data_IF_360668556024
#
_entry.id   IF_360668556024
#
_cell.length_a   1.000
_cell.length_b   1.000
_cell.length_c   1.000
_cell.angle_alpha   90.00
_cell.angle_beta   90.00
_cell.angle_gamma   90.00
#
_symmetry.space_group_name_H-M   'P 1'
#
loop_
_entity.id
_entity.type
_entity.pdbx_description
1 polymer ?
#
# COMPACT_ATOMS: atom_id res chain seq x y z
N UNK A 1 -34.15 14.68 115.35
CA UNK A 1 -34.24 13.55 114.59
C UNK A 1 -34.55 13.83 113.20
N UNK A 2 -33.49 13.84 112.45
CA UNK A 2 -34.11 13.87 110.76
C UNK A 2 -34.50 12.32 110.54
N UNK A 3 -35.10 12.66 109.60
CA UNK A 3 -35.85 11.75 108.50
C UNK A 3 -34.94 11.69 107.19
N UNK A 4 -34.01 10.84 106.93
CA UNK A 4 -33.29 10.79 105.41
C UNK A 4 -34.45 11.02 104.59
N UNK A 5 -34.02 11.92 103.95
CA UNK A 5 -34.18 11.66 101.76
C UNK A 5 -34.08 10.24 101.34
N UNK A 6 -35.22 9.60 101.25
CA UNK A 6 -35.04 8.44 99.98
C UNK A 6 -34.83 8.71 98.63
N UNK A 7 -33.31 8.35 98.28
CA UNK A 7 -32.94 8.43 96.96
C UNK A 7 -34.10 7.33 96.66
N UNK A 8 -34.58 8.18 95.35
CA UNK A 8 -34.97 6.97 94.42
C UNK A 8 -34.02 5.79 93.59
N UNK A 9 -35.02 5.34 93.69
CA UNK A 9 -34.12 3.92 92.63
C UNK A 9 -33.50 4.39 91.57
N UNK A 10 -32.69 4.00 90.69
CA UNK A 10 -32.59 3.81 89.37
C UNK A 10 -33.79 3.63 88.08
N UNK A 11 -33.63 4.57 87.26
CA UNK A 11 -35.10 4.14 86.65
C UNK A 11 -33.89 3.16 85.39
N UNK A 12 -34.50 1.99 85.67
CA UNK A 12 -34.06 1.28 84.42
C UNK A 12 -34.06 1.07 83.14
N UNK A 13 -33.44 1.72 82.44
CA UNK A 13 -33.73 2.17 80.76
C UNK A 13 -34.29 0.35 80.64
N UNK A 14 -35.30 0.52 79.43
CA UNK A 14 -35.72 -0.56 78.69
C UNK A 14 -34.92 -1.51 78.30
N UNK A 15 -34.51 -2.77 78.50
CA UNK A 15 -33.28 -3.10 77.81
C UNK A 15 -33.84 -3.22 76.19
N UNK A 16 -32.70 -3.35 75.80
CA UNK A 16 -32.93 -2.86 73.99
C UNK A 16 -32.81 -4.45 73.47
N UNK A 17 -33.53 -4.57 72.27
CA UNK A 17 -34.25 -5.55 71.69
C UNK A 17 -32.49 -6.40 71.24
N UNK A 18 -32.35 -7.42 71.62
CA UNK A 18 -31.13 -8.14 70.98
C UNK A 18 -31.05 -7.62 69.71
N UNK A 19 -29.89 -7.28 69.18
CA UNK A 19 -29.37 -7.24 67.97
C UNK A 19 -29.51 -8.48 66.95
N UNK A 20 -29.73 -8.28 65.68
CA UNK A 20 -29.41 -9.62 64.97
C UNK A 20 -28.26 -9.96 64.97
N UNK A 21 -28.16 -11.12 65.28
CA UNK A 21 -26.67 -12.20 65.43
C UNK A 21 -25.88 -11.94 64.20
N UNK A 22 -24.47 -12.11 64.26
CA UNK A 22 -23.96 -12.19 63.38
C UNK A 22 -23.64 -13.64 62.69
N UNK A 23 -24.32 -14.47 63.17
CA UNK A 23 -24.26 -16.18 62.49
C UNK A 23 -24.73 -16.11 61.12
N UNK A 24 -25.45 -14.69 60.85
CA UNK A 24 -25.86 -15.02 59.09
C UNK A 24 -25.21 -14.08 58.17
N UNK A 25 -23.99 -13.81 58.46
CA UNK A 25 -22.85 -13.42 57.71
C UNK A 25 -22.07 -14.40 57.13
N UNK A 26 -22.58 -14.74 55.70
CA UNK A 26 -21.83 -15.59 54.71
C UNK A 26 -20.57 -15.34 54.41
N UNK A 27 -19.65 -16.11 54.39
CA UNK A 27 -18.47 -15.50 54.25
C UNK A 27 -18.49 -15.11 52.74
N UNK A 28 -16.95 -14.69 51.96
CA UNK A 28 -16.86 -14.89 51.14
C UNK A 28 -17.34 -15.34 49.61
N UNK A 29 -18.31 -14.90 49.04
CA UNK A 29 -18.95 -15.47 48.11
C UNK A 29 -17.67 -15.90 47.05
N UNK A 30 -17.22 -16.94 46.77
CA UNK A 30 -16.06 -17.46 45.74
C UNK A 30 -16.99 -16.71 44.51
N UNK A 31 -16.96 -15.57 43.26
CA UNK A 31 -17.45 -15.65 42.35
C UNK A 31 -16.68 -16.32 41.17
N UNK A 32 -17.63 -16.99 40.49
CA UNK A 32 -16.90 -17.82 39.69
C UNK A 32 -16.28 -16.79 38.43
N UNK A 33 -14.52 -17.04 38.23
CA UNK A 33 -14.25 -16.43 37.06
C UNK A 33 -14.80 -16.93 35.91
N UNK A 34 -16.29 -16.03 35.58
CA UNK A 34 -16.83 -16.14 34.46
C UNK A 34 -15.47 -15.53 33.10
N UNK A 35 -15.38 -16.72 32.34
CA UNK A 35 -14.77 -16.92 31.09
C UNK A 35 -14.26 -15.33 30.67
N UNK A 36 -13.07 -15.28 30.10
CA UNK A 36 -12.78 -14.18 29.55
C UNK A 36 -13.13 -13.58 28.33
N UNK A 37 -14.28 -13.03 28.82
CA UNK A 37 -15.00 -12.71 27.16
C UNK A 37 -14.47 -11.48 26.45
N UNK A 38 -13.79 -10.64 27.35
CA UNK A 38 -12.29 -9.63 27.09
C UNK A 38 -11.51 -10.21 25.30
N UNK A 39 -11.43 -11.48 26.40
CA UNK A 39 -10.25 -12.29 25.30
C UNK A 39 -11.42 -12.65 24.00
N UNK A 40 -12.62 -13.01 24.00
CA UNK A 40 -13.22 -13.47 22.83
C UNK A 40 -13.52 -12.65 21.84
N UNK A 41 -13.36 -11.42 22.66
CA UNK A 41 -13.84 -9.92 21.72
C UNK A 41 -12.89 -9.40 21.08
N UNK A 42 -11.19 -9.89 21.90
CA UNK A 42 -10.39 -9.24 20.92
C UNK A 42 -9.97 -9.90 19.44
N UNK A 43 -10.25 -11.80 19.97
CA UNK A 43 -9.97 -11.76 18.92
C UNK A 43 -10.85 -12.31 17.65
N UNK A 44 -12.25 -11.69 17.82
CA UNK A 44 -13.29 -10.99 17.18
C UNK A 44 -13.14 -9.93 15.89
N UNK A 45 -11.93 -9.17 17.27
CA UNK A 45 -11.93 -7.78 16.61
C UNK A 45 -10.84 -7.46 15.49
N UNK A 46 -9.69 -8.59 16.61
CA UNK A 46 -8.65 -8.78 15.51
C UNK A 46 -8.75 -9.24 14.37
N UNK A 47 -9.93 -10.40 14.26
CA UNK A 47 -10.31 -11.40 13.00
C UNK A 47 -10.83 -10.01 12.02
N UNK A 48 -11.65 -9.40 12.34
CA UNK A 48 -12.42 -8.43 11.55
C UNK A 48 -11.49 -7.35 11.11
N UNK A 49 -10.77 -6.89 11.78
CA UNK A 49 -9.58 -5.67 11.38
C UNK A 49 -8.82 -6.84 9.91
N UNK A 50 -7.78 -7.83 10.61
CA UNK A 50 -7.54 -8.71 9.25
C UNK A 50 -8.06 -8.71 8.34
N UNK A 51 -9.72 -9.43 8.18
CA UNK A 51 -10.40 -8.99 6.70
C UNK A 51 -10.36 -7.56 6.59
N UNK A 52 -10.34 -7.26 6.87
CA UNK A 52 -10.99 -5.60 6.48
C UNK A 52 -9.29 -5.10 5.61
N UNK A 53 -8.16 -5.26 6.60
CA UNK A 53 -7.08 -5.04 5.91
C UNK A 53 -7.24 -5.78 4.15
N UNK A 54 -7.12 -6.92 4.27
CA UNK A 54 -6.86 -7.74 3.38
C UNK A 54 -8.10 -7.83 2.27
N UNK A 55 -8.83 -7.44 2.58
CA UNK A 55 -10.07 -6.72 1.51
C UNK A 55 -9.76 -5.41 0.70
N UNK A 56 -9.29 -4.77 1.87
CA UNK A 56 -8.76 -3.47 1.15
C UNK A 56 -7.64 -3.40 0.44
N UNK A 57 -6.58 -4.32 0.92
CA UNK A 57 -5.47 -4.83 -0.05
C UNK A 57 -6.00 -5.12 -1.12
N UNK A 58 -6.72 -6.47 -1.56
CA UNK A 58 -7.54 -7.01 -2.21
C UNK A 58 -7.77 -6.13 -3.82
N UNK A 59 -9.01 -5.25 -3.01
CA UNK A 59 -9.81 -4.34 -4.08
C UNK A 59 -9.12 -3.03 -4.99
N UNK A 60 -8.06 -2.97 -4.11
CA UNK A 60 -7.33 -1.92 -4.06
C UNK A 60 -6.17 -2.24 -5.23
N UNK A 61 -5.76 -3.57 -5.16
CA UNK A 61 -4.95 -4.35 -6.63
C UNK A 61 -5.71 -4.72 -7.64
N UNK A 62 -6.96 -4.95 -7.47
CA UNK A 62 -8.21 -5.04 -8.39
C UNK A 62 -8.55 -3.98 -9.12
N UNK A 63 -8.73 -2.52 -8.27
CA UNK A 63 -8.87 -1.31 -9.28
C UNK A 63 -7.43 -0.87 -9.95
N UNK A 64 -6.33 -1.21 -9.10
CA UNK A 64 -5.00 -0.88 -9.66
C UNK A 64 -5.38 -1.41 -11.18
N UNK A 65 -5.59 -3.25 -11.09
CA UNK A 65 -5.15 -3.73 -12.73
C UNK A 65 -6.23 -3.28 -13.73
N UNK A 66 -7.50 -2.59 -13.00
CA UNK A 66 -8.50 -2.71 -13.71
C UNK A 66 -8.81 -0.97 -14.50
N UNK A 67 -8.17 -0.26 -13.92
CA UNK A 67 -7.70 1.10 -14.04
C UNK A 67 -6.83 1.28 -14.77
N UNK A 68 -5.87 0.02 -15.02
CA UNK A 68 -4.32 0.32 -16.39
C UNK A 68 -5.17 -0.86 -17.26
N UNK A 69 -6.13 -1.41 -17.14
CA UNK A 69 -6.85 -2.25 -18.14
C UNK A 69 -7.50 -0.93 -19.15
N UNK A 70 -8.05 -0.01 -18.89
CA UNK A 70 -9.09 0.63 -19.42
C UNK A 70 -8.28 2.04 -19.97
N UNK A 71 -7.22 2.40 -19.59
CA UNK A 71 -6.24 3.32 -20.49
C UNK A 71 -5.23 2.77 -21.45
N UNK A 72 -5.06 3.21 -22.55
CA UNK A 72 -4.21 2.37 -23.63
C UNK A 72 -3.03 2.70 -23.35
N UNK A 73 -2.47 2.00 -23.60
CA UNK A 73 -0.89 1.68 -23.18
C UNK A 73 -0.11 3.15 -23.49
N UNK A 74 -0.19 3.56 -24.97
CA UNK A 74 0.03 4.80 -25.04
C UNK A 74 0.41 6.69 -24.01
N UNK A 75 -0.91 5.96 -23.89
CA UNK A 75 -1.38 7.34 -23.00
C UNK A 75 -0.76 7.22 -21.26
N UNK A 76 -1.15 6.36 -20.98
CA UNK A 76 -0.33 5.90 -20.02
C UNK A 76 1.44 5.98 -19.72
N UNK A 77 1.49 5.53 -21.13
CA UNK A 77 3.47 5.78 -21.14
C UNK A 77 3.54 7.30 -21.43
N UNK A 78 2.88 8.48 -22.57
CA UNK A 78 2.98 9.54 -21.91
C UNK A 78 2.80 10.06 -20.75
N UNK A 79 1.67 9.71 -19.96
CA UNK A 79 1.75 10.26 -18.61
C UNK A 79 2.85 10.08 -18.10
N UNK A 80 3.61 8.81 -18.20
CA UNK A 80 4.74 8.20 -16.59
C UNK A 80 6.00 9.04 -17.37
N UNK A 81 5.66 9.34 -18.95
CA UNK A 81 7.02 9.92 -19.50
C UNK A 81 7.11 11.71 -18.71
N UNK A 82 5.54 12.56 -18.87
CA UNK A 82 5.72 13.44 -18.18
C UNK A 82 5.81 14.05 -16.82
N UNK A 83 5.74 12.91 -15.96
CA UNK A 83 6.56 12.78 -14.49
C UNK A 83 8.14 12.72 -14.43
N UNK A 84 8.58 12.20 -15.48
CA UNK A 84 9.93 12.06 -15.18
C UNK A 84 11.15 13.62 -15.27
N UNK A 85 10.33 14.47 -15.50
CA UNK A 85 11.00 15.97 -15.62
C UNK A 85 11.14 16.39 -13.59
N UNK A 86 11.07 15.24 -12.90
CA UNK A 86 10.45 15.89 -11.51
C UNK A 86 12.21 15.03 -10.88
N UNK A 87 12.29 14.26 -11.87
CA UNK A 87 13.48 13.18 -11.09
C UNK A 87 14.49 14.09 -10.87
N UNK A 88 15.29 14.41 -9.84
CA UNK A 88 16.34 15.10 -10.03
C UNK A 88 17.40 14.35 -10.11
N UNK A 89 17.76 12.82 -9.79
CA UNK A 89 19.10 12.15 -9.41
C UNK A 89 18.90 11.16 -11.54
N UNK A 90 19.92 11.40 -11.82
CA UNK A 90 20.34 11.04 -13.25
C UNK A 90 20.10 9.18 -12.87
N UNK A 91 20.10 8.11 -12.02
CA UNK A 91 20.04 6.97 -11.85
C UNK A 91 18.90 6.77 -11.82
N UNK A 92 18.08 7.45 -10.95
CA UNK A 92 16.62 7.29 -10.40
C UNK A 92 15.98 7.16 -11.96
N UNK A 93 16.09 8.81 -12.51
CA UNK A 93 15.50 8.50 -13.91
C UNK A 93 15.80 8.18 -15.09
N UNK A 94 16.91 7.32 -15.29
CA UNK A 94 17.39 6.43 -16.10
C UNK A 94 16.48 4.95 -15.51
N UNK A 95 16.45 4.90 -14.59
CA UNK A 95 15.53 3.46 -14.15
C UNK A 95 14.24 3.80 -14.53
N UNK A 96 13.68 4.93 -14.10
CA UNK A 96 12.38 4.90 -14.26
C UNK A 96 11.69 5.30 -16.07
N UNK A 97 12.76 5.92 -16.86
CA UNK A 97 12.55 5.85 -18.11
C UNK A 97 12.98 4.58 -18.87
N UNK A 98 13.77 4.03 -18.28
CA UNK A 98 13.64 2.32 -18.98
C UNK A 98 12.47 1.61 -18.66
N UNK A 99 12.02 1.63 -17.21
CA UNK A 99 11.16 0.94 -16.91
C UNK A 99 9.38 0.82 -18.05
N UNK A 100 9.55 2.73 -17.73
CA UNK A 100 8.24 3.06 -18.61
C UNK A 100 8.21 2.85 -19.93
N UNK A 101 9.74 2.31 -20.93
CA UNK A 101 9.69 1.78 -21.89
C UNK A 101 9.34 0.83 -22.00
N UNK A 102 9.75 -0.29 -21.23
CA UNK A 102 9.77 -1.44 -20.94
C UNK A 102 8.75 -2.13 -21.11
N UNK A 103 7.80 -1.24 -19.61
CA UNK A 103 6.34 -1.43 -19.86
C UNK A 103 5.15 -1.05 -21.11
N UNK A 104 5.73 -0.25 -21.10
CA UNK A 104 4.74 0.37 -22.53
C UNK A 104 5.17 -0.94 -23.36
N UNK A 105 6.29 -1.43 -23.72
CA UNK A 105 6.56 -2.84 -25.14
C UNK A 105 5.62 -3.75 -24.46
N UNK A 106 5.90 -4.02 -23.07
CA UNK A 106 5.51 -4.99 -23.19
C UNK A 106 3.78 -5.46 -22.80
N UNK A 107 3.42 -3.92 -22.83
CA UNK A 107 1.48 -3.81 -22.83
C UNK A 107 1.49 -3.76 -24.49
N UNK A 108 1.62 -3.45 -25.34
CA UNK A 108 1.77 -3.28 -26.79
C UNK A 108 1.88 -4.06 -27.59
N UNK A 109 3.08 -4.95 -27.10
CA UNK A 109 3.53 -6.21 -27.79
C UNK A 109 3.21 -7.91 -27.27
N UNK A 110 2.32 -7.38 -25.96
CA UNK A 110 1.56 -8.69 -25.38
C UNK A 110 2.81 -9.80 -25.09
N UNK A 111 4.15 -9.35 -24.46
CA UNK A 111 5.51 -9.75 -24.18
C UNK A 111 5.75 -9.45 -23.06
N UNK A 112 6.56 -9.98 -21.50
CA UNK A 112 7.08 -9.67 -21.08
C UNK A 112 8.86 -8.97 -21.23
N UNK A 113 8.80 -8.13 -21.19
CA UNK A 113 10.27 -7.08 -21.32
C UNK A 113 10.78 -6.41 -20.29
N UNK A 114 9.76 -6.33 -19.08
CA UNK A 114 10.29 -5.39 -17.65
C UNK A 114 11.50 -6.24 -17.11
N UNK A 115 11.42 -7.94 -17.17
CA UNK A 115 12.77 -8.46 -16.64
C UNK A 115 13.42 -8.72 -17.76
N UNK A 116 13.64 -8.50 -18.89
CA UNK A 116 14.78 -8.39 -19.64
C UNK A 116 16.24 -7.28 -19.84
N UNK A 117 16.75 -7.87 -20.07
CA UNK A 117 18.16 -6.60 -19.71
C UNK A 117 18.45 -5.99 -21.28
N UNK A 118 18.72 -4.74 -22.30
CA UNK A 118 18.27 -3.88 -22.99
C UNK A 118 18.93 -5.31 -24.14
N UNK A 119 19.96 -5.81 -23.73
CA UNK A 119 20.41 -6.93 -25.42
C UNK A 119 19.22 -8.06 -25.43
N UNK A 120 18.75 -8.48 -24.65
CA UNK A 120 17.40 -9.00 -24.74
C UNK A 120 16.26 -8.71 -25.37
N UNK A 121 15.86 -7.77 -24.88
CA UNK A 121 15.17 -6.50 -25.37
C UNK A 121 14.95 -6.01 -26.69
N UNK A 122 16.26 -5.72 -27.39
CA UNK A 122 16.23 -5.34 -28.57
C UNK A 122 16.33 -6.78 -29.63
N UNK A 123 16.52 -7.80 -29.45
CA UNK A 123 16.56 -9.26 -30.17
C UNK A 123 15.26 -9.74 -29.93
N UNK A 124 14.14 -9.46 -28.53
CA UNK A 124 12.83 -10.02 -28.99
C UNK A 124 11.92 -8.50 -29.74
N UNK A 125 12.27 -7.51 -30.08
CA UNK A 125 11.52 -6.89 -31.09
C UNK A 125 11.57 -7.42 -32.25
N UNK A 126 9.81 -7.29 -32.70
CA UNK A 126 9.87 -7.64 -34.12
C UNK A 126 10.53 -7.12 -35.17
N UNK A 127 10.77 -7.98 -36.17
CA UNK A 127 11.62 -7.31 -37.15
C UNK A 127 11.33 -5.65 -37.68
N UNK A 128 10.02 -5.89 -38.24
CA UNK A 128 9.31 -4.45 -38.58
C UNK A 128 8.97 -3.48 -37.71
N UNK A 129 9.78 -3.45 -36.63
CA UNK A 129 9.89 -2.45 -35.58
C UNK A 129 9.79 -0.88 -36.35
N UNK A 130 9.00 0.39 -36.09
CA UNK A 130 9.59 1.66 -36.81
C UNK A 130 10.78 2.31 -36.01
N UNK A 131 11.41 1.68 -34.99
CA UNK A 131 12.46 2.46 -34.81
C UNK A 131 13.76 1.25 -35.17
N UNK A 132 14.83 2.03 -36.48
CA UNK A 132 15.56 1.23 -36.41
C UNK A 132 16.71 0.77 -35.15
N UNK A 133 17.62 -0.43 -35.39
CA UNK A 133 18.11 -0.78 -34.23
C UNK A 133 19.23 -0.31 -33.84
N UNK A 134 19.77 0.42 -34.63
CA UNK A 134 21.11 1.26 -34.29
C UNK A 134 20.49 2.42 -33.10
N UNK A 135 19.14 3.20 -33.61
CA UNK A 135 18.82 4.35 -32.52
C UNK A 135 18.40 3.63 -31.00
N UNK A 136 17.72 2.68 -31.36
CA UNK A 136 17.57 1.80 -29.81
C UNK A 136 18.66 1.37 -29.08
N UNK A 137 19.42 0.64 -29.52
CA UNK A 137 20.56 0.49 -28.78
C UNK A 137 21.17 1.35 -28.20
N UNK A 138 21.72 2.94 -29.37
CA UNK A 138 22.57 3.77 -28.56
C UNK A 138 21.70 4.39 -27.26
N UNK A 139 19.99 4.36 -27.82
CA UNK A 139 19.38 4.52 -26.56
C UNK A 139 19.41 4.18 -25.31
N UNK A 140 19.08 2.41 -25.60
CA UNK A 140 19.69 2.05 -24.31
C UNK A 140 21.05 1.94 -23.76
N UNK A 141 22.11 1.98 -24.35
CA UNK A 141 22.80 2.12 -23.91
C UNK A 141 23.60 3.74 -23.11
N UNK A 142 23.07 4.75 -23.70
CA UNK A 142 22.60 5.85 -22.95
C UNK A 142 21.99 6.14 -21.32
N UNK A 143 20.97 4.86 -21.45
CA UNK A 143 20.03 4.80 -19.74
C UNK A 143 20.85 3.64 -19.62
N UNK A 144 21.74 3.20 -20.07
CA UNK A 144 22.16 1.72 -18.85
C UNK A 144 23.17 2.45 -18.57
N UNK A 145 24.34 3.46 -19.23
CA UNK A 145 25.31 4.23 -18.38
C UNK A 145 24.99 5.52 -17.46
N UNK A 146 23.66 6.01 -17.35
CA UNK A 146 22.93 6.63 -16.50
C UNK A 146 22.45 6.19 -15.18
N UNK A 147 21.98 4.87 -15.34
CA UNK A 147 21.52 3.95 -14.58
C UNK A 147 22.44 3.45 -13.73
N UNK A 148 23.24 2.52 -14.15
CA UNK A 148 24.25 2.07 -13.35
C UNK A 148 25.60 2.55 -13.81
N UNK A 149 25.92 2.67 -14.59
CA UNK A 149 27.59 2.94 -14.21
C UNK A 149 27.80 4.70 -13.88
N UNK A 150 26.31 5.23 -13.37
CA UNK A 150 26.42 6.24 -12.22
C UNK A 150 26.68 7.69 -13.66
N UNK A 151 26.49 7.64 -14.72
CA UNK A 151 26.62 8.61 -15.97
C UNK A 151 26.04 9.88 -15.48
N UNK A 152 26.19 11.10 -14.97
CA UNK A 152 25.83 12.39 -14.86
C UNK A 152 25.40 12.64 -16.32
N UNK A 153 23.78 13.17 -16.34
CA UNK A 153 23.49 13.24 -17.98
C UNK A 153 22.68 14.77 -17.40
N UNK A 154 23.17 15.74 -17.87
CA UNK A 154 22.61 17.00 -18.31
C UNK A 154 20.96 16.99 -18.52
N UNK A 155 20.86 18.76 -17.96
CA UNK A 155 19.42 18.93 -18.25
C UNK A 155 19.03 18.69 -20.01
N UNK A 156 19.52 18.52 -20.89
CA UNK A 156 19.36 18.26 -22.47
C UNK A 156 19.85 16.92 -22.65
N UNK A 157 20.29 16.03 -22.11
CA UNK A 157 20.12 15.05 -22.53
C UNK A 157 19.97 14.12 -21.73
N UNK A 158 18.78 14.26 -20.74
CA UNK A 158 17.39 14.13 -20.29
C UNK A 158 15.99 13.96 -21.12
N UNK A 159 15.86 15.32 -21.52
CA UNK A 159 15.19 15.78 -22.46
C UNK A 159 15.17 14.86 -23.72
N UNK A 160 16.65 14.80 -24.23
CA UNK A 160 16.70 13.83 -25.71
C UNK A 160 16.40 12.81 -25.56
N UNK A 161 16.88 12.07 -24.39
CA UNK A 161 16.29 10.60 -23.91
C UNK A 161 14.78 10.47 -23.88
N UNK A 162 13.75 11.63 -23.61
CA UNK A 162 12.69 11.44 -23.45
C UNK A 162 11.71 11.46 -24.92
N UNK A 163 11.91 12.60 -25.51
CA UNK A 163 11.98 12.66 -26.82
C UNK A 163 11.94 12.01 -27.79
N UNK A 164 13.49 11.21 -27.16
CA UNK A 164 13.70 9.60 -28.20
C UNK A 164 12.41 8.33 -27.99
N UNK A 165 12.63 8.20 -26.71
CA UNK A 165 11.44 7.67 -25.88
C UNK A 165 9.73 7.94 -26.72
N UNK A 166 9.95 9.23 -26.54
CA UNK A 166 8.39 9.45 -27.15
C UNK A 166 8.05 9.03 -28.27
N UNK A 167 9.25 9.66 -29.37
CA UNK A 167 9.07 9.24 -30.87
C UNK A 167 9.27 7.88 -31.29
N UNK A 168 9.42 6.82 -30.09
CA UNK A 168 9.32 5.33 -30.36
C UNK A 168 8.36 5.06 -30.44
N UNK A 169 7.09 5.39 -28.75
CA UNK A 169 5.77 5.02 -28.90
C UNK A 169 4.98 6.01 -30.08
N UNK A 170 5.30 6.69 -30.19
CA UNK A 170 4.39 7.33 -31.11
C UNK A 170 4.45 6.60 -32.28
N UNK A 171 5.67 6.71 -33.16
CA UNK A 171 5.73 5.72 -34.31
C UNK A 171 5.44 4.05 -34.32
N UNK A 172 5.78 3.74 -33.14
CA UNK A 172 4.85 2.10 -33.05
C UNK A 172 3.27 2.45 -33.05
N UNK A 173 2.68 3.52 -32.60
CA UNK A 173 1.29 3.64 -32.62
C UNK A 173 1.04 4.05 -33.36
N UNK A 174 1.54 4.78 -34.40
CA UNK A 174 1.00 4.35 -35.97
C UNK A 174 1.10 3.75 -36.92
N UNK A 175 2.14 3.00 -36.79
CA UNK A 175 2.69 1.63 -37.29
C UNK A 175 1.26 0.78 -36.96
N UNK A 176 0.61 0.59 -35.95
CA UNK A 176 -0.51 0.10 -35.29
C UNK A 176 -1.75 0.06 -35.85
N UNK A 177 -1.92 1.61 -35.90
CA UNK A 177 -3.34 1.98 -36.74
C UNK A 177 -3.05 2.04 -38.00
N UNK A 178 -2.00 2.28 -38.51
CA UNK A 178 -1.76 1.87 -39.81
C UNK A 178 -2.58 0.48 -40.36
N UNK A 179 -1.63 -0.49 -39.75
CA UNK A 179 -2.05 -2.21 -39.73
C UNK A 179 -3.43 -2.25 -39.85
N UNK A 180 -4.36 -1.69 -38.90
CA UNK A 180 -5.50 -1.56 -38.85
C UNK A 180 -6.45 -1.18 -40.23
N UNK A 181 -6.10 -0.63 -40.78
CA UNK A 181 -7.02 0.27 -41.93
C UNK A 181 -6.72 -0.75 -43.49
N UNK A 182 -5.91 -1.36 -43.53
CA UNK A 182 -5.21 -2.54 -44.65
C UNK A 182 -6.19 -3.72 -44.85
#
# INVERSE_FOLDING_TARGET
>A
MFPLAQAQPPQQLPDLPAGPSLQHVRGPIEIPEVFPWSTALLLILGAVLLVLVTYTLWTRRLRQRSTSALQAPDEEAHEALSQLSSIGNSSDFAQQLSRTVRHYLSRSLQRDFTAKTAGECLNDLPANFPTGPMVLEQWFQQIEAAGFAGKDLSKDDRSVLVDTARQLINNHQAQMKGAEVE
#
